data_IF_706686380358
#
_entry.id   IF_706686380358
#
_cell.length_a   1.000
_cell.length_b   1.000
_cell.length_c   1.000
_cell.angle_alpha   90.00
_cell.angle_beta   90.00
_cell.angle_gamma   90.00
#
_symmetry.space_group_name_H-M   'P 1'
#
loop_
_entity.id
_entity.type
_entity.pdbx_description
1 polymer ?
#
# COMPACT_ATOMS: atom_id res chain seq x y z
N UNK A 1 -17.52 59.93 32.51
CA UNK A 1 -16.44 59.35 31.48
C UNK A 1 -15.49 58.55 31.99
N UNK A 2 -15.64 58.31 33.02
CA UNK A 2 -15.11 57.50 34.04
C UNK A 2 -15.56 56.12 34.52
N UNK A 3 -16.35 56.19 34.49
CA UNK A 3 -17.65 54.44 34.70
C UNK A 3 -17.46 53.92 33.72
N UNK A 4 -17.07 54.53 32.17
CA UNK A 4 -17.35 53.38 31.21
C UNK A 4 -15.50 53.10 30.85
N UNK A 5 -14.49 53.59 31.16
CA UNK A 5 -13.02 53.46 31.29
C UNK A 5 -12.52 52.29 32.67
N UNK A 6 -13.65 52.28 33.45
CA UNK A 6 -13.28 51.28 34.75
C UNK A 6 -14.04 49.79 34.31
N UNK A 7 -15.07 49.60 33.19
CA UNK A 7 -15.65 48.82 33.31
C UNK A 7 -14.87 48.10 32.25
N UNK A 8 -14.36 49.05 31.33
CA UNK A 8 -13.43 48.13 30.22
C UNK A 8 -12.30 47.65 30.74
N UNK A 9 -11.60 48.08 31.61
CA UNK A 9 -10.53 47.43 32.46
C UNK A 9 -11.00 46.43 32.93
N UNK A 10 -12.08 46.29 33.94
CA UNK A 10 -12.77 45.37 34.55
C UNK A 10 -13.16 44.23 33.79
N UNK A 11 -13.42 44.07 32.24
CA UNK A 11 -13.86 43.48 31.32
C UNK A 11 -12.10 42.67 30.30
N UNK A 12 -10.87 43.80 30.61
CA UNK A 12 -10.05 43.42 29.63
C UNK A 12 -8.83 42.30 30.65
N UNK A 13 -8.89 42.61 32.52
CA UNK A 13 -8.71 41.92 33.35
C UNK A 13 -9.65 40.85 33.72
N UNK A 14 -10.60 40.53 33.73
CA UNK A 14 -11.25 39.24 33.72
C UNK A 14 -11.32 38.18 32.09
N UNK A 15 -11.08 38.60 31.20
CA UNK A 15 -10.65 38.10 29.76
C UNK A 15 -8.77 37.87 29.70
N UNK A 16 -8.24 38.25 30.62
CA UNK A 16 -6.65 37.76 30.43
C UNK A 16 -6.47 36.84 31.45
N UNK A 17 -7.63 37.06 32.60
CA UNK A 17 -7.60 35.69 33.44
C UNK A 17 -7.86 34.67 33.16
N UNK A 18 -9.25 34.69 32.31
CA UNK A 18 -9.92 33.62 31.37
C UNK A 18 -8.67 32.68 30.76
N UNK A 19 -8.10 33.62 30.16
CA UNK A 19 -7.35 32.91 28.74
C UNK A 19 -5.83 32.72 29.97
N UNK A 20 -5.42 32.87 30.82
CA UNK A 20 -4.40 32.46 31.32
C UNK A 20 -4.69 30.99 32.36
N UNK A 21 -6.25 30.97 32.64
CA UNK A 21 -7.00 30.21 33.50
C UNK A 21 -7.05 28.87 32.42
N UNK A 22 -7.31 29.00 31.16
CA UNK A 22 -7.66 28.08 30.00
C UNK A 22 -5.71 27.94 29.69
N UNK A 23 -5.55 28.41 29.56
CA UNK A 23 -4.00 27.76 29.20
C UNK A 23 -2.98 27.27 30.42
N UNK A 24 -3.65 27.35 31.71
CA UNK A 24 -3.28 26.33 32.99
C UNK A 24 -3.77 24.74 32.86
N UNK A 25 -5.17 25.32 32.46
CA UNK A 25 -5.57 24.11 32.51
C UNK A 25 -5.49 22.58 31.40
N UNK A 26 -5.07 23.61 30.01
CA UNK A 26 -4.30 22.70 29.01
C UNK A 26 -3.12 22.37 29.18
N UNK A 27 -2.13 23.05 30.31
CA UNK A 27 -1.11 22.41 30.59
C UNK A 27 -1.09 21.53 31.80
N UNK A 28 -2.22 21.28 32.66
CA UNK A 28 -1.89 20.72 33.54
C UNK A 28 -3.32 19.10 33.06
N UNK A 29 -4.36 19.34 31.87
CA UNK A 29 -4.85 18.02 31.17
C UNK A 29 -3.89 17.29 29.80
N UNK A 30 -3.43 18.79 29.61
CA UNK A 30 -2.43 18.25 28.06
C UNK A 30 -3.67 18.36 27.09
N UNK A 31 -2.74 18.40 25.61
CA UNK A 31 -3.92 18.49 24.27
C UNK A 31 -4.54 17.03 24.41
N UNK A 32 -6.02 17.24 24.72
CA UNK A 32 -7.33 15.51 24.65
C UNK A 32 -6.67 14.75 23.29
N UNK A 33 -5.69 15.36 22.32
CA UNK A 33 -5.94 14.67 21.00
C UNK A 33 -4.97 13.42 21.40
N UNK A 34 -4.53 13.35 22.39
CA UNK A 34 -3.68 11.34 22.45
C UNK A 34 -4.47 10.93 23.79
N UNK A 35 -5.73 10.53 23.00
CA UNK A 35 -6.20 9.54 24.61
C UNK A 35 -5.67 8.22 24.81
N UNK A 36 -4.08 8.88 25.85
CA UNK A 36 -3.77 7.22 26.26
C UNK A 36 -4.85 7.28 27.92
N UNK A 37 -5.25 6.01 28.23
CA UNK A 37 -6.12 5.50 29.34
C UNK A 37 -5.42 6.07 30.26
N UNK A 38 -5.61 7.12 31.18
CA UNK A 38 -5.16 7.80 32.32
C UNK A 38 -5.93 7.13 33.39
N UNK A 39 -5.88 6.36 34.27
CA UNK A 39 -6.55 5.85 35.80
C UNK A 39 -7.17 6.79 36.30
N UNK A 40 -8.75 7.11 35.84
CA UNK A 40 -9.59 7.69 36.24
C UNK A 40 -9.47 8.28 38.09
N UNK A 41 -8.60 9.11 38.74
CA UNK A 41 -8.99 9.05 39.99
C UNK A 41 -7.40 9.57 41.06
N UNK A 42 -5.97 9.57 40.46
CA UNK A 42 -4.74 9.88 40.62
C UNK A 42 -4.52 11.93 40.75
N UNK A 43 -4.84 12.45 42.01
CA UNK A 43 -4.12 13.82 42.03
C UNK A 43 -3.55 13.72 41.20
N UNK A 44 -2.75 15.26 40.34
CA UNK A 44 -1.85 15.22 39.76
C UNK A 44 -0.51 15.33 40.97
N UNK A 45 -0.37 15.82 42.23
CA UNK A 45 0.85 15.80 43.22
C UNK A 45 1.07 13.74 43.50
N UNK A 46 -0.37 13.41 43.42
CA UNK A 46 0.18 11.80 43.63
C UNK A 46 0.91 11.35 42.15
N UNK A 47 0.06 11.81 41.23
CA UNK A 47 1.05 11.15 40.03
C UNK A 47 2.18 12.05 39.65
N UNK A 48 3.28 12.77 40.49
CA UNK A 48 3.99 13.29 40.14
C UNK A 48 5.22 12.82 41.14
N UNK A 49 4.81 12.63 42.13
CA UNK A 49 5.13 11.33 43.47
C UNK A 49 5.55 10.06 43.12
N UNK A 50 4.69 9.36 42.32
CA UNK A 50 4.92 8.47 41.71
C UNK A 50 5.82 7.90 40.18
N UNK A 51 5.69 9.24 39.61
CA UNK A 51 7.17 9.61 38.59
C UNK A 51 7.99 10.00 39.15
N UNK A 52 8.08 10.78 40.21
CA UNK A 52 9.51 10.96 41.13
C UNK A 52 10.41 10.19 41.48
N UNK A 53 9.36 9.07 42.24
CA UNK A 53 9.62 7.42 42.63
C UNK A 53 9.95 6.83 41.44
N UNK A 54 9.68 6.41 40.06
CA UNK A 54 10.28 6.07 39.07
C UNK A 54 11.36 6.51 38.77
N UNK A 55 11.30 7.86 38.46
CA UNK A 55 12.80 8.29 38.29
C UNK A 55 13.85 8.13 39.11
N UNK A 56 13.65 7.87 40.47
CA UNK A 56 14.70 7.99 41.30
C UNK A 56 15.35 6.53 41.13
N UNK A 57 14.55 5.48 40.45
CA UNK A 57 14.45 3.80 40.61
C UNK A 57 15.54 3.59 39.10
N UNK A 58 15.05 4.61 38.68
CA UNK A 58 15.55 4.75 37.17
C UNK A 58 16.74 5.68 37.28
N UNK A 59 17.58 6.48 37.95
CA UNK A 59 18.41 6.68 37.83
C UNK A 59 19.31 5.79 38.90
N UNK A 60 18.70 5.60 39.83
CA UNK A 60 19.70 4.37 40.71
C UNK A 60 19.91 3.08 40.02
N UNK A 61 18.93 2.35 38.98
CA UNK A 61 19.51 1.26 38.13
C UNK A 61 20.12 1.82 36.77
N UNK A 62 20.45 2.57 36.37
CA UNK A 62 21.00 3.23 35.01
C UNK A 62 21.50 4.48 35.27
N UNK A 63 23.05 3.76 35.73
CA UNK A 63 24.07 5.13 35.62
C UNK A 63 24.17 6.27 34.41
N UNK A 64 23.85 5.51 33.04
CA UNK A 64 23.67 7.02 32.47
C UNK A 64 22.73 7.87 32.42
N UNK A 65 21.75 7.82 33.37
CA UNK A 65 20.82 8.71 33.75
C UNK A 65 21.54 9.57 34.41
N UNK A 66 22.16 8.70 35.47
CA UNK A 66 23.29 9.48 36.63
C UNK A 66 23.99 10.36 36.03
N UNK A 67 24.95 9.92 34.82
CA UNK A 67 25.89 10.43 33.77
C UNK A 67 24.77 11.85 32.86
N UNK A 68 23.91 11.65 32.36
CA UNK A 68 23.19 12.80 31.95
C UNK A 68 22.85 14.06 33.20
N UNK A 69 22.29 13.94 34.05
CA UNK A 69 22.03 14.34 35.40
C UNK A 69 23.19 15.33 35.48
N UNK A 70 24.66 14.52 35.74
CA UNK A 70 26.06 15.33 36.20
C UNK A 70 25.85 16.59 35.06
N UNK A 71 25.97 15.71 33.89
CA UNK A 71 26.26 16.20 32.86
C UNK A 71 25.26 17.83 32.42
N UNK A 72 24.15 17.67 32.50
CA UNK A 72 23.18 18.95 32.29
C UNK A 72 23.41 19.70 33.45
N UNK A 73 23.81 19.44 35.18
CA UNK A 73 24.53 20.50 36.15
C UNK A 73 25.63 21.06 35.26
N UNK A 74 27.15 20.04 35.06
CA UNK A 74 28.01 20.67 34.94
C UNK A 74 28.05 21.68 33.33
N UNK A 75 26.89 21.96 32.61
CA UNK A 75 26.75 22.04 31.39
C UNK A 75 25.56 22.58 30.80
N UNK A 76 24.68 23.17 31.38
CA UNK A 76 23.26 23.81 30.90
C UNK A 76 23.17 24.34 29.72
N UNK A 77 24.02 24.83 29.20
CA UNK A 77 23.96 25.10 27.58
C UNK A 77 23.98 24.47 26.95
N UNK A 78 24.11 22.77 27.05
CA UNK A 78 23.52 21.99 25.66
C UNK A 78 22.19 21.18 25.37
N UNK A 79 21.69 21.92 26.93
CA UNK A 79 20.31 20.97 26.88
C UNK A 79 19.23 22.10 26.33
N UNK A 80 19.56 23.84 26.54
CA UNK A 80 19.27 24.87 26.61
C UNK A 80 19.24 24.77 25.27
N UNK A 81 18.22 25.05 24.12
CA UNK A 81 17.81 25.75 22.87
C UNK A 81 18.14 26.75 23.12
N UNK A 82 19.37 27.11 21.84
CA UNK A 82 20.11 28.63 21.57
C UNK A 82 18.41 29.67 21.34
N UNK A 83 18.85 30.62 22.08
CA UNK A 83 18.40 31.96 21.80
C UNK A 83 17.53 32.58 20.71
N UNK A 84 16.64 32.96 20.25
CA UNK A 84 16.84 33.24 18.63
C UNK A 84 17.37 34.13 18.23
N UNK A 85 17.82 34.76 18.58
CA UNK A 85 19.43 35.96 18.25
C UNK A 85 20.12 35.26 18.17
N UNK A 86 20.80 34.30 18.74
CA UNK A 86 22.33 33.56 19.05
C UNK A 86 22.31 33.43 17.34
N UNK A 87 23.49 33.53 16.55
CA UNK A 87 23.71 32.58 15.41
C UNK A 87 24.26 31.03 15.40
N UNK A 88 23.02 30.19 15.04
CA UNK A 88 23.34 28.66 14.95
C UNK A 88 24.93 28.19 15.37
N UNK A 89 25.86 27.32 16.40
CA UNK A 89 26.75 27.34 16.24
C UNK A 89 27.16 26.65 15.35
N UNK A 90 27.75 27.08 14.03
CA UNK A 90 28.40 26.93 12.66
C UNK A 90 29.56 26.30 13.29
N UNK A 91 30.18 25.30 13.20
CA UNK A 91 32.08 24.65 12.83
C UNK A 91 32.42 25.45 12.11
N UNK A 92 31.66 25.92 11.18
CA UNK A 92 32.31 26.75 9.45
C UNK A 92 32.36 28.22 10.05
N UNK A 93 33.38 28.86 9.62
CA UNK A 93 33.60 30.35 9.47
C UNK A 93 32.63 31.12 8.56
N UNK A 94 32.30 31.73 8.56
CA UNK A 94 31.26 32.73 7.90
C UNK A 94 31.97 32.73 6.13
N UNK A 95 33.08 33.16 5.74
CA UNK A 95 33.53 32.98 4.64
C UNK A 95 33.52 31.62 3.81
N UNK A 96 33.78 30.36 4.40
CA UNK A 96 33.63 29.19 4.22
C UNK A 96 31.62 28.73 3.89
N UNK A 97 30.90 29.25 4.64
CA UNK A 97 29.34 29.05 4.77
C UNK A 97 29.07 29.76 3.34
N UNK A 98 29.36 31.25 2.92
CA UNK A 98 28.96 31.63 1.80
C UNK A 98 29.59 31.16 0.86
N UNK A 99 30.86 30.77 0.50
CA UNK A 99 31.55 29.41 -0.21
C UNK A 99 30.38 28.63 -0.80
N UNK A 100 30.20 27.84 0.53
CA UNK A 100 29.37 26.89 0.43
C UNK A 100 28.15 27.09 -0.61
N UNK A 101 27.59 28.02 -0.29
CA UNK A 101 26.24 28.56 -0.77
C UNK A 101 26.04 28.96 -2.05
N UNK A 102 27.37 29.64 -2.49
CA UNK A 102 27.75 30.13 -3.83
C UNK A 102 27.60 28.81 -4.75
N UNK A 103 28.63 28.11 -4.02
CA UNK A 103 28.33 26.36 -4.91
C UNK A 103 27.27 25.93 -4.94
N UNK A 104 26.31 25.80 -4.40
CA UNK A 104 24.82 25.13 -4.62
C UNK A 104 24.53 26.16 -5.35
N UNK A 105 24.53 27.24 -5.06
CA UNK A 105 23.41 28.89 -5.45
C UNK A 105 22.93 28.71 -6.75
N UNK A 106 23.34 27.63 -8.17
CA UNK A 106 22.97 27.27 -9.36
C UNK A 106 21.50 26.18 -9.22
N UNK A 107 22.04 25.43 -8.11
CA UNK A 107 21.05 23.97 -7.97
C UNK A 107 19.56 24.28 -7.09
N UNK A 108 19.85 26.03 -6.41
CA UNK A 108 18.31 26.17 -5.92
C UNK A 108 17.21 25.98 -6.89
N UNK A 109 17.59 27.03 -8.15
CA UNK A 109 16.34 27.29 -8.79
C UNK A 109 15.89 25.80 -9.59
N UNK A 110 16.94 24.73 -9.45
CA UNK A 110 16.13 23.64 -10.05
C UNK A 110 15.31 22.72 -8.78
N UNK A 111 16.10 22.96 -7.50
CA UNK A 111 15.24 22.15 -6.46
C UNK A 111 14.36 22.87 -6.41
N UNK A 112 13.99 24.11 -6.05
CA UNK A 112 13.05 24.70 -6.07
C UNK A 112 11.70 24.51 -7.08
N UNK A 113 11.86 24.24 -8.47
CA UNK A 113 11.63 24.10 -9.08
C UNK A 113 10.96 22.48 -9.70
N UNK A 114 11.68 21.70 -9.09
CA UNK A 114 11.49 20.02 -8.77
C UNK A 114 10.44 19.71 -8.01
N UNK A 115 10.84 20.44 -6.87
CA UNK A 115 9.50 20.69 -5.32
C UNK A 115 8.23 21.12 -5.68
N UNK A 116 8.43 22.21 -6.60
CA UNK A 116 7.10 23.10 -7.04
C UNK A 116 6.49 21.98 -8.06
N UNK A 117 7.06 21.53 -8.58
CA UNK A 117 6.39 20.35 -9.55
C UNK A 117 5.91 19.28 -9.06
N UNK A 118 6.55 18.66 -8.29
CA UNK A 118 5.85 17.37 -7.10
C UNK A 118 4.68 18.15 -6.35
N UNK A 119 4.80 19.40 -5.98
CA UNK A 119 3.96 19.66 -5.11
C UNK A 119 2.36 19.77 -5.87
N UNK A 120 2.55 20.83 -6.96
CA UNK A 120 1.71 21.34 -8.21
C UNK A 120 1.22 20.21 -9.17
N UNK A 121 1.95 19.02 -9.53
CA UNK A 121 1.86 18.30 -10.44
C UNK A 121 1.21 16.94 -10.07
N UNK A 122 1.94 16.42 -8.74
CA UNK A 122 1.25 15.01 -8.05
C UNK A 122 0.71 15.60 -6.36
N UNK A 123 -0.55 16.59 -6.57
CA UNK A 123 -1.30 16.51 -5.15
C UNK A 123 -1.27 15.44 -4.42
N UNK A 124 -1.29 15.07 -3.10
CA UNK A 124 -1.54 14.40 -2.50
C UNK A 124 -2.76 13.73 -2.25
N UNK A 125 -3.13 12.14 -2.83
CA UNK A 125 -4.41 12.15 -3.39
C UNK A 125 -5.37 12.10 -1.77
N UNK A 126 -6.32 12.87 -2.24
CA UNK A 126 -7.77 12.56 -0.89
C UNK A 126 -7.52 11.11 0.03
N UNK A 127 -7.33 11.01 0.90
CA UNK A 127 -7.63 9.86 1.75
C UNK A 127 -8.55 8.89 1.95
N UNK A 128 -9.67 9.69 1.47
CA UNK A 128 -11.04 8.57 1.03
C UNK A 128 -10.90 8.21 -0.09
N UNK A 129 -10.49 8.41 -0.94
CA UNK A 129 -10.23 7.65 -2.38
C UNK A 129 -9.45 6.31 -1.73
N UNK A 130 -8.12 6.69 -1.05
CA UNK A 130 -7.59 5.47 -0.57
C UNK A 130 -8.50 4.29 0.05
N UNK A 131 -8.99 4.88 1.31
CA UNK A 131 -9.94 3.94 2.17
C UNK A 131 -10.58 3.14 1.09
N UNK A 132 -11.61 3.94 0.00
CA UNK A 132 -12.60 3.07 -0.83
C UNK A 132 -11.95 2.06 -1.29
N UNK A 133 -10.86 2.24 -1.73
CA UNK A 133 -9.82 1.40 -2.45
C UNK A 133 -9.72 0.08 -1.64
N UNK A 134 -9.42 0.51 -0.24
CA UNK A 134 -9.49 -0.34 0.79
C UNK A 134 -10.59 -1.09 0.60
N UNK A 135 -11.47 -0.80 0.76
CA UNK A 135 -12.82 -0.93 1.20
C UNK A 135 -13.40 -2.03 -0.05
N UNK A 136 -12.56 -2.17 -1.37
CA UNK A 136 -12.67 -3.04 -2.60
C UNK A 136 -12.20 -4.47 -2.47
N UNK A 137 -11.42 -4.25 -1.71
CA UNK A 137 -10.17 -5.82 -1.04
C UNK A 137 -11.61 -6.75 -1.00
N UNK A 138 -12.22 -6.95 -0.40
CA UNK A 138 -12.94 -8.44 -0.08
C UNK A 138 -13.98 -8.73 -1.12
N UNK A 139 -14.25 -7.35 -1.80
CA UNK A 139 -15.00 -7.84 -3.30
C UNK A 139 -14.43 -8.20 -4.23
N UNK A 140 -12.90 -8.23 -4.43
CA UNK A 140 -12.01 -8.65 -5.36
C UNK A 140 -11.65 -10.06 -4.93
N UNK A 141 -11.03 -10.58 -3.46
CA UNK A 141 -11.01 -11.72 -3.02
C UNK A 141 -12.38 -12.67 -3.01
N UNK A 142 -13.76 -11.93 -3.18
CA UNK A 142 -14.59 -13.03 -3.10
C UNK A 142 -14.41 -13.59 -5.25
N UNK A 143 -14.43 -12.50 -5.77
CA UNK A 143 -14.81 -12.32 -7.47
C UNK A 143 -13.12 -13.67 -7.47
N UNK A 144 -12.23 -13.39 -6.98
CA UNK A 144 -11.07 -14.18 -7.23
C UNK A 144 -11.36 -15.71 -6.52
N UNK A 145 -11.61 -15.94 -5.65
CA UNK A 145 -12.33 -17.26 -5.31
C UNK A 145 -13.22 -17.93 -5.98
N UNK A 146 -13.95 -17.24 -6.52
CA UNK A 146 -15.17 -17.63 -7.79
C UNK A 146 -14.34 -18.05 -9.28
N UNK A 147 -13.72 -17.03 -9.54
CA UNK A 147 -12.92 -17.20 -10.63
C UNK A 147 -12.03 -18.43 -11.05
N UNK A 148 -11.14 -18.62 -9.66
CA UNK A 148 -10.31 -20.02 -9.59
C UNK A 148 -11.30 -20.80 -9.45
N UNK A 149 -12.80 -21.12 -9.03
CA UNK A 149 -13.66 -22.05 -8.90
C UNK A 149 -14.11 -22.38 -10.00
N UNK A 150 -14.24 -21.41 -10.78
CA UNK A 150 -14.90 -21.81 -12.37
C UNK A 150 -13.73 -21.95 -13.37
N UNK A 151 -12.47 -22.09 -13.07
CA UNK A 151 -11.50 -21.86 -13.84
C UNK A 151 -11.26 -23.63 -13.85
N UNK A 152 -11.51 -24.12 -12.53
CA UNK A 152 -11.21 -25.51 -12.42
C UNK A 152 -12.24 -26.84 -13.03
N UNK A 153 -13.56 -26.07 -12.85
CA UNK A 153 -14.81 -26.28 -13.18
C UNK A 153 -14.65 -26.45 -15.08
N UNK A 154 -14.47 -25.51 -15.74
CA UNK A 154 -14.09 -25.28 -16.99
C UNK A 154 -12.92 -26.27 -17.57
N UNK A 155 -11.88 -26.28 -16.66
CA UNK A 155 -10.94 -27.36 -16.84
C UNK A 155 -11.63 -29.13 -16.84
N UNK A 156 -12.04 -29.40 -16.06
CA UNK A 156 -12.85 -30.48 -15.79
C UNK A 156 -13.78 -30.56 -16.55
N UNK A 157 -14.75 -29.84 -17.41
CA UNK A 157 -15.75 -29.80 -18.56
C UNK A 157 -14.97 -30.00 -19.75
N UNK A 158 -13.72 -29.41 -20.35
CA UNK A 158 -13.03 -29.51 -21.28
C UNK A 158 -12.39 -30.90 -21.32
N UNK A 159 -12.27 -31.33 -20.30
CA UNK A 159 -11.55 -33.09 -20.01
C UNK A 159 -12.79 -34.01 -20.51
N UNK A 160 -13.78 -34.14 -20.39
CA UNK A 160 -15.29 -34.47 -20.45
C UNK A 160 -15.08 -34.31 -21.96
N UNK A 161 -15.47 -33.01 -22.15
CA UNK A 161 -15.57 -32.76 -24.09
C UNK A 161 -14.57 -33.44 -24.61
N UNK A 162 -13.57 -33.60 -24.33
CA UNK A 162 -12.04 -33.91 -25.04
C UNK A 162 -12.30 -35.36 -25.13
N UNK A 163 -12.11 -36.02 -23.87
CA UNK A 163 -12.94 -38.11 -23.95
C UNK A 163 -14.42 -38.12 -24.81
N UNK A 164 -15.13 -37.59 -24.94
CA UNK A 164 -16.74 -37.57 -26.03
C UNK A 164 -16.19 -37.58 -26.92
N UNK A 165 -15.85 -35.97 -27.21
CA UNK A 165 -15.03 -36.11 -28.81
C UNK A 165 -14.07 -36.82 -29.35
N UNK A 166 -13.23 -37.24 -28.77
CA UNK A 166 -12.36 -38.29 -29.04
C UNK A 166 -12.99 -39.60 -29.66
N UNK A 167 -13.60 -39.87 -28.39
CA UNK A 167 -14.18 -41.12 -28.50
C UNK A 167 -15.52 -41.71 -29.74
N UNK A 168 -16.02 -40.16 -29.82
CA UNK A 168 -16.86 -40.25 -31.27
C UNK A 168 -15.69 -40.25 -32.84
N UNK A 169 -14.97 -39.67 -32.62
CA UNK A 169 -13.78 -39.40 -33.55
C UNK A 169 -13.29 -40.65 -33.99
N UNK A 170 -12.95 -41.65 -33.15
CA UNK A 170 -12.23 -43.27 -33.18
C UNK A 170 -13.17 -44.01 -33.62
N UNK A 171 -14.86 -44.08 -32.67
CA UNK A 171 -15.17 -45.25 -33.02
C UNK A 171 -16.02 -44.82 -34.37
N UNK A 172 -16.44 -43.67 -34.20
CA UNK A 172 -17.88 -43.53 -35.54
C UNK A 172 -17.33 -42.72 -36.39
N UNK A 173 -15.99 -41.79 -36.76
CA UNK A 173 -15.61 -41.44 -38.07
C UNK A 173 -14.62 -42.48 -38.71
N UNK A 174 -13.72 -42.85 -37.87
CA UNK A 174 -12.53 -43.93 -38.51
C UNK A 174 -13.66 -45.04 -38.66
N UNK A 175 -13.72 -45.31 -37.52
CA UNK A 175 -14.92 -47.07 -37.65
C UNK A 175 -15.39 -46.88 -39.26
N UNK A 176 -16.28 -45.87 -39.65
CA UNK A 176 -16.98 -45.64 -40.56
C UNK A 176 -16.03 -45.72 -41.79
N UNK A 177 -15.04 -44.95 -41.58
CA UNK A 177 -14.42 -44.20 -43.09
C UNK A 177 -13.30 -45.89 -43.10
N UNK A 178 -13.15 -46.71 -42.09
CA UNK A 178 -12.10 -48.12 -42.30
C UNK A 178 -13.69 -48.97 -42.99
N UNK A 179 -14.97 -49.13 -42.78
CA UNK A 179 -15.85 -49.91 -43.16
C UNK A 179 -16.27 -49.54 -44.40
N UNK A 180 -16.02 -48.24 -44.83
CA UNK A 180 -16.17 -47.72 -46.54
C UNK A 180 -14.92 -48.09 -47.29
N UNK A 181 -14.21 -47.82 -46.70
CA UNK A 181 -12.79 -48.45 -47.56
C UNK A 181 -12.76 -50.10 -47.67
N UNK A 182 -13.02 -50.78 -46.87
CA UNK A 182 -13.49 -52.27 -46.67
C UNK A 182 -14.34 -52.60 -48.25
N UNK A 183 -15.63 -51.99 -48.05
CA UNK A 183 -16.02 -52.01 -49.25
C UNK A 183 -16.15 -52.02 -50.61
N UNK A 184 -15.49 -50.52 -50.42
CA UNK A 184 -14.70 -50.20 -51.76
C UNK A 184 -14.04 -50.88 -52.20
N UNK A 185 -13.04 -51.51 -51.52
CA UNK A 185 -11.58 -52.49 -51.96
C UNK A 185 -12.65 -53.53 -52.05
N UNK A 186 -13.68 -54.29 -51.78
CA UNK A 186 -14.13 -55.70 -52.46
C UNK A 186 -14.78 -55.60 -53.52
N UNK A 187 -15.76 -53.87 -53.93
CA UNK A 187 -16.33 -53.77 -55.25
C UNK A 187 -15.36 -53.42 -56.14
N UNK A 188 -13.82 -52.58 -55.76
CA UNK A 188 -12.81 -52.69 -57.08
C UNK A 188 -12.04 -54.19 -57.06
N UNK A 189 -12.15 -55.24 -56.38
CA UNK A 189 -11.60 -56.69 -56.47
C UNK A 189 -12.95 -57.22 -57.23
N UNK A 190 -13.83 -56.91 -57.61
CA UNK A 190 -15.61 -57.64 -58.24
C UNK A 190 -15.19 -56.88 -59.68
N UNK A 191 -14.93 -55.76 -59.47
CA UNK A 191 -14.63 -55.26 -60.82
C UNK A 191 -13.78 -55.05 -61.91
N UNK A 192 -12.48 -55.38 -60.93
CA UNK A 192 -11.25 -55.94 -61.70
C UNK A 192 -11.97 -57.31 -62.58
N UNK A 193 -12.29 -58.29 -61.93
CA UNK A 193 -12.97 -59.50 -62.08
C UNK A 193 -13.83 -59.71 -63.32
N UNK A 194 -14.61 -58.98 -63.50
CA UNK A 194 -15.39 -58.04 -64.21
C UNK A 194 -15.05 -57.96 -65.24
N UNK A 195 -13.70 -56.75 -65.60
CA UNK A 195 -13.10 -56.18 -66.24
C UNK A 195 -12.31 -57.30 -67.29
N UNK A 196 -11.91 -58.11 -66.46
CA UNK A 196 -11.22 -59.47 -67.17
C UNK A 196 -12.32 -59.82 -67.82
N UNK A 197 -12.85 -60.73 -67.25
CA UNK A 197 -14.09 -61.44 -67.54
C UNK A 197 -14.59 -60.57 -69.12
N UNK A 198 -15.01 -59.86 -69.15
CA UNK A 198 -15.65 -58.71 -70.25
C UNK A 198 -14.34 -59.16 -71.83
N UNK A 199 -12.99 -59.00 -70.99
CA UNK A 199 -12.05 -58.70 -72.20
C UNK A 199 -11.21 -59.82 -72.56
N UNK A 200 -12.01 -61.05 -72.05
CA UNK A 200 -12.02 -62.39 -72.62
C UNK A 200 -12.86 -62.86 -73.69
N UNK A 201 -14.26 -61.92 -73.31
CA UNK A 201 -15.43 -62.43 -74.25
C UNK A 201 -15.10 -61.26 -75.56
N UNK A 202 -14.19 -60.39 -75.64
CA UNK A 202 -14.31 -59.58 -76.11
C UNK A 202 -13.43 -59.83 -77.16
N UNK A 203 -12.84 -60.69 -76.60
CA UNK A 203 -10.85 -61.30 -77.25
C UNK A 203 -11.91 -62.55 -78.12
N UNK A 204 -13.15 -63.27 -77.63
CA UNK A 204 -12.98 -64.55 -78.06
C UNK A 204 -14.58 -64.17 -79.14
N UNK A 205 -15.02 -62.90 -79.30
CA UNK A 205 -16.08 -62.46 -79.77
C UNK A 205 -14.92 -61.56 -81.21
N UNK A 206 -13.90 -61.01 -81.53
CA UNK A 206 -13.03 -61.05 -82.10
C UNK A 206 -12.30 -62.34 -83.02
N UNK A 207 -12.38 -63.39 -82.19
CA UNK A 207 -11.83 -64.31 -83.14
C UNK A 207 -12.70 -65.20 -83.92
N UNK A 208 -13.86 -65.05 -83.72
CA UNK A 208 -14.70 -65.35 -84.77
C UNK A 208 -15.11 -64.99 -85.98
#
# INVERSE_FOLDING_TARGET
MEEQSLDRTTLATISLLEARLLRIEQILQGSKSVSVPTPAGDSAIESLANLERRFATLISRFRVYADILKLYRTHPSFFQSPAPDDPAPSQLDTAALRATVLSFASSFPSSVSALTAVTSDTPVPDPKLSADLVALLPRMKGVETTQLAQEAEIGELRDRSERVVRKWYEERVVGYGSFIADVEGRVENVERKVRRAEALRDKENEAV
#
